data_IF_192274000559
#
_entry.id   IF_192274000559
#
_cell.length_a   1.000
_cell.length_b   1.000
_cell.length_c   1.000
_cell.angle_alpha   90.00
_cell.angle_beta   90.00
_cell.angle_gamma   90.00
#
_symmetry.space_group_name_H-M   'P 1'
#
loop_
_entity.id
_entity.type
_entity.pdbx_description
1 polymer ?
#
# COMPACT_ATOMS: atom_id res chain seq x y z
N UNK A 1 6.13 8.25 -25.02
CA UNK A 1 5.88 7.02 -24.49
C UNK A 1 5.91 5.73 -25.47
N UNK A 2 7.08 4.89 -24.64
CA UNK A 2 7.58 3.71 -25.85
C UNK A 2 6.18 2.69 -25.90
N UNK A 3 6.00 2.52 -27.26
CA UNK A 3 4.98 1.32 -27.44
C UNK A 3 5.46 0.43 -27.60
N UNK A 4 5.65 -1.09 -26.41
CA UNK A 4 5.82 -1.95 -26.77
C UNK A 4 5.25 -2.59 -27.60
N UNK A 5 5.62 -3.37 -28.89
CA UNK A 5 4.88 -4.27 -29.61
C UNK A 5 4.51 -5.41 -29.29
N UNK A 6 3.89 -5.96 -28.56
CA UNK A 6 3.88 -7.32 -28.37
C UNK A 6 3.10 -8.09 -29.47
N UNK A 7 4.00 -8.51 -30.30
CA UNK A 7 3.66 -10.22 -31.24
C UNK A 7 4.42 -11.18 -30.37
N UNK A 8 3.02 -11.33 -30.01
CA UNK A 8 3.27 -13.17 -29.24
C UNK A 8 1.35 -13.53 -29.24
N UNK A 9 1.34 -14.19 -30.41
CA UNK A 9 -0.05 -14.73 -31.10
C UNK A 9 -0.47 -15.55 -29.65
N UNK A 10 -1.76 -15.39 -29.06
CA UNK A 10 -2.40 -15.95 -28.17
C UNK A 10 -3.26 -17.10 -29.21
N UNK A 11 -3.45 -18.28 -28.76
CA UNK A 11 -3.37 -19.25 -29.03
C UNK A 11 -4.92 -19.59 -28.60
N UNK A 12 -5.17 -18.77 -27.50
CA UNK A 12 -6.36 -18.73 -27.27
C UNK A 12 -7.60 -17.31 -27.00
N UNK A 13 -8.24 -17.04 -27.46
CA UNK A 13 -8.91 -15.54 -27.34
C UNK A 13 -9.19 -15.12 -25.74
N UNK A 14 -8.29 -15.45 -25.17
CA UNK A 14 -8.26 -14.85 -23.78
C UNK A 14 -7.87 -13.19 -23.47
N UNK A 15 -8.56 -12.33 -22.55
CA UNK A 15 -7.71 -11.03 -22.64
C UNK A 15 -6.49 -11.48 -21.32
N UNK A 16 -5.36 -10.38 -22.30
CA UNK A 16 -4.08 -10.36 -21.82
C UNK A 16 -3.72 -10.63 -20.04
N UNK A 17 -4.42 -10.39 -19.28
CA UNK A 17 -4.53 -10.45 -17.60
C UNK A 17 -4.99 -11.89 -17.16
N UNK A 18 -5.12 -12.74 -17.97
CA UNK A 18 -5.57 -14.27 -17.87
C UNK A 18 -4.87 -14.97 -18.34
N UNK A 19 -3.73 -14.82 -18.80
CA UNK A 19 -2.61 -16.06 -19.56
C UNK A 19 -1.55 -16.92 -18.27
N UNK A 20 -2.11 -16.69 -17.39
CA UNK A 20 -1.61 -17.71 -15.95
C UNK A 20 -2.84 -18.26 -15.25
N UNK A 21 -2.66 -19.42 -14.82
CA UNK A 21 -3.53 -20.63 -14.26
C UNK A 21 -3.09 -20.37 -12.49
N UNK A 22 -3.62 -19.13 -12.09
CA UNK A 22 -3.14 -18.88 -10.73
C UNK A 22 -4.15 -19.41 -9.89
N UNK A 23 -3.81 -20.86 -9.07
CA UNK A 23 -4.12 -21.32 -8.26
C UNK A 23 -4.25 -20.77 -7.04
N UNK A 24 -4.85 -20.75 -5.89
CA UNK A 24 -5.46 -19.77 -4.65
C UNK A 24 -4.31 -20.19 -3.54
N UNK A 25 -3.71 -19.63 -2.37
CA UNK A 25 -3.06 -20.14 -1.93
C UNK A 25 -3.83 -20.65 -0.41
N UNK A 26 -2.96 -21.61 -0.11
CA UNK A 26 -3.58 -22.51 1.17
C UNK A 26 -4.02 -21.49 2.32
N UNK A 27 -3.18 -20.26 2.33
CA UNK A 27 -2.98 -19.50 3.55
C UNK A 27 -3.17 -17.90 2.99
N UNK A 28 -3.95 -17.36 3.73
CA UNK A 28 -3.52 -15.69 3.01
C UNK A 28 -3.77 -14.91 3.86
N UNK A 29 -3.19 -13.51 4.04
CA UNK A 29 -3.10 -12.77 5.17
C UNK A 29 -4.02 -11.13 4.35
N UNK A 30 -5.19 -10.66 5.24
CA UNK A 30 -5.82 -9.66 4.79
C UNK A 30 -5.64 -8.40 5.71
N UNK A 31 -5.07 -7.18 5.56
CA UNK A 31 -5.02 -6.19 6.29
C UNK A 31 -6.59 -5.35 6.15
N UNK A 32 -7.24 -5.12 6.92
CA UNK A 32 -8.30 -3.87 6.65
C UNK A 32 -7.48 -2.78 7.12
N UNK A 33 -7.46 -2.03 6.20
CA UNK A 33 -6.57 -0.64 6.71
C UNK A 33 -8.07 0.23 7.14
N UNK A 34 -7.56 1.70 7.91
CA UNK A 34 -8.53 2.91 7.82
C UNK A 34 -7.76 3.71 8.23
N UNK A 35 -7.71 4.77 6.94
CA UNK A 35 -7.05 6.03 6.92
C UNK A 35 -7.61 7.30 7.35
N UNK A 36 -6.78 7.61 8.15
CA UNK A 36 -7.26 9.28 8.65
C UNK A 36 -6.25 10.39 8.23
N UNK A 37 -6.59 11.12 7.88
CA UNK A 37 -5.96 12.63 7.04
C UNK A 37 -6.21 13.77 8.07
N UNK A 38 -4.45 14.29 8.35
CA UNK A 38 -4.76 15.99 8.93
C UNK A 38 -3.87 16.34 8.90
N UNK A 39 -4.30 17.84 8.76
CA UNK A 39 -3.39 18.81 8.34
C UNK A 39 -1.92 18.66 8.99
N UNK A 40 -1.14 18.70 8.36
CA UNK A 40 0.51 18.98 9.05
C UNK A 40 0.97 20.37 8.29
N UNK A 41 1.21 20.81 9.80
CA UNK A 41 1.90 22.12 9.53
C UNK A 41 3.66 21.93 9.93
N UNK A 42 4.64 22.01 8.89
CA UNK A 42 5.82 22.25 8.80
C UNK A 42 6.74 23.47 9.51
N UNK A 43 5.90 24.36 9.96
CA UNK A 43 6.86 25.71 10.33
C UNK A 43 6.06 25.33 11.94
N UNK A 44 4.88 24.99 12.56
CA UNK A 44 4.57 25.02 13.84
C UNK A 44 5.53 24.02 14.21
N UNK A 45 5.62 22.82 13.82
CA UNK A 45 6.15 21.84 14.55
C UNK A 45 7.44 21.78 14.05
N UNK A 46 8.55 22.44 12.89
CA UNK A 46 9.49 22.80 13.56
C UNK A 46 9.97 23.71 14.41
N UNK A 47 8.90 25.27 14.45
CA UNK A 47 9.00 25.92 15.68
C UNK A 47 8.79 25.07 17.33
N UNK A 48 8.00 24.32 17.55
CA UNK A 48 7.78 23.61 18.68
C UNK A 48 8.95 22.63 19.08
N UNK A 49 9.97 22.36 17.77
CA UNK A 49 10.87 21.81 18.34
C UNK A 49 12.23 22.43 18.18
N UNK A 50 12.02 23.57 17.95
CA UNK A 50 13.39 24.89 18.04
C UNK A 50 14.15 24.69 16.73
N UNK A 51 13.86 24.41 15.77
CA UNK A 51 14.82 24.24 14.23
C UNK A 51 14.63 25.09 13.50
N UNK A 52 14.91 26.66 13.85
CA UNK A 52 14.38 27.13 12.68
C UNK A 52 15.29 27.15 11.57
N UNK A 53 16.29 26.66 11.60
CA UNK A 53 17.05 26.69 10.22
C UNK A 53 16.93 25.67 9.35
N UNK A 54 15.92 24.66 9.38
CA UNK A 54 16.15 23.79 8.52
C UNK A 54 15.12 24.52 7.23
N UNK A 55 13.89 25.30 7.20
CA UNK A 55 13.52 26.18 6.15
C UNK A 55 14.50 26.64 5.64
N UNK A 56 15.55 27.61 6.47
CA UNK A 56 16.58 28.28 5.28
C UNK A 56 17.36 27.83 4.50
N UNK A 57 17.96 26.25 4.70
CA UNK A 57 18.80 25.49 4.30
C UNK A 57 18.20 25.00 3.24
N UNK A 58 16.58 24.45 3.33
CA UNK A 58 15.70 23.88 2.32
C UNK A 58 14.83 24.83 2.25
N UNK A 59 14.60 26.07 1.08
CA UNK A 59 13.66 26.37 1.26
C UNK A 59 12.57 25.80 -0.24
N UNK A 60 11.33 26.02 0.59
CA UNK A 60 9.97 25.78 -0.45
C UNK A 60 10.34 23.81 0.18
N UNK A 61 10.75 23.32 1.01
CA UNK A 61 10.67 22.16 1.61
C UNK A 61 9.26 21.68 2.08
N UNK A 62 8.64 20.45 1.42
CA UNK A 62 7.28 20.13 2.04
C UNK A 62 7.37 18.45 2.71
N UNK A 63 6.77 18.41 3.72
CA UNK A 63 6.79 17.18 4.61
C UNK A 63 5.20 16.51 5.13
N UNK A 64 5.70 15.41 5.00
CA UNK A 64 4.42 14.90 5.19
C UNK A 64 4.21 13.53 6.55
N UNK A 65 3.45 13.57 7.42
CA UNK A 65 3.67 12.49 8.20
C UNK A 65 2.81 11.07 8.40
N UNK A 66 3.43 10.22 8.51
CA UNK A 66 2.58 8.79 8.13
C UNK A 66 2.80 8.10 9.72
N UNK A 67 1.72 7.70 10.41
CA UNK A 67 1.84 6.78 11.34
C UNK A 67 1.17 5.70 10.90
N UNK A 68 1.45 3.99 11.44
CA UNK A 68 1.17 3.03 10.93
C UNK A 68 1.11 2.05 11.90
N UNK A 69 -0.14 2.01 12.59
CA UNK A 69 -0.40 1.16 13.67
C UNK A 69 -1.41 0.00 14.07
N UNK A 70 -1.57 -0.86 14.50
CA UNK A 70 -2.81 -1.94 14.72
C UNK A 70 -3.69 -1.49 15.71
N UNK A 71 -5.32 -1.10 15.21
CA UNK A 71 -6.24 -0.73 16.16
C UNK A 71 -6.63 -1.56 17.01
N UNK A 72 -6.27 -3.19 17.30
CA UNK A 72 -6.85 -3.98 17.99
C UNK A 72 -5.47 -5.26 18.06
N UNK A 73 -5.44 -5.47 18.69
CA UNK A 73 -4.28 -6.87 18.91
C UNK A 73 -4.72 -8.08 18.53
N UNK A 74 -6.08 -8.36 17.39
CA UNK A 74 -6.26 -9.73 17.66
C UNK A 74 -6.92 -9.99 15.96
N UNK A 75 -6.19 -10.65 15.27
CA UNK A 75 -6.37 -11.58 14.34
C UNK A 75 -7.83 -12.23 13.96
N UNK A 76 -8.19 -11.74 12.95
CA UNK A 76 -9.94 -12.60 12.09
C UNK A 76 -9.09 -13.54 11.78
N UNK A 77 -9.25 -15.09 11.80
CA UNK A 77 -9.18 -15.67 12.09
C UNK A 77 -10.06 -16.73 11.19
N UNK A 78 -9.70 -17.28 9.61
CA UNK A 78 -10.50 -18.39 8.56
C UNK A 78 -9.96 -19.15 8.79
N UNK A 79 -10.71 -20.37 8.83
CA UNK A 79 -9.94 -21.93 8.69
C UNK A 79 -10.98 -22.54 7.92
N UNK A 80 -10.95 -23.22 6.78
CA UNK A 80 -11.53 -24.11 5.93
C UNK A 80 -11.40 -25.35 6.51
N UNK A 81 -11.79 -26.16 7.20
CA UNK A 81 -11.63 -27.55 7.07
C UNK A 81 -12.95 -28.26 6.32
N UNK A 82 -12.24 -29.81 6.02
CA UNK A 82 -13.24 -30.90 4.99
C UNK A 82 -14.11 -31.49 5.62
N UNK A 83 -16.06 -31.13 5.08
CA UNK A 83 -16.39 -31.84 5.72
C UNK A 83 -16.66 -33.00 6.09
N UNK A 84 -15.70 -34.06 5.47
CA UNK A 84 -15.75 -35.78 5.98
C UNK A 84 -14.31 -35.78 4.95
N UNK A 85 -13.30 -36.22 6.19
CA UNK A 85 -11.98 -36.06 5.75
C UNK A 85 -11.39 -37.12 4.95
#
# INVERSE_FOLDING_TARGET
>A
VRKLNAKGASLDGRPMETACNCMPACTSLVYNAETSQANFDLHEMLAAEGDTDFLRDYPGSQMSRLSIYFKQNQFITSKRSELYG
#
